data_IF_100731322831
#
_entry.id   IF_100731322831
#
_cell.length_a   1.000
_cell.length_b   1.000
_cell.length_c   1.000
_cell.angle_alpha   90.00
_cell.angle_beta   90.00
_cell.angle_gamma   90.00
#
_symmetry.space_group_name_H-M   'P 1'
#
loop_
_entity.id
_entity.type
_entity.pdbx_description
1 polymer ?
#
# COMPACT_ATOMS: atom_id res chain seq x y z
N UNK A 1 13.98 0.88 -1.19
CA UNK A 1 12.95 0.59 0.27
C UNK A 1 11.98 1.61 -0.06
N UNK A 2 10.72 1.30 -0.49
CA UNK A 2 9.45 1.90 -0.75
C UNK A 2 9.11 2.70 0.64
N UNK A 3 9.39 3.79 0.91
CA UNK A 3 8.63 3.88 2.25
C UNK A 3 7.27 4.16 2.54
N UNK A 4 6.86 4.45 1.27
CA UNK A 4 5.07 4.82 0.78
C UNK A 4 4.03 3.93 1.37
N UNK A 5 4.27 3.21 0.85
CA UNK A 5 3.21 2.20 0.99
C UNK A 5 3.80 0.48 2.28
N UNK A 6 2.99 0.44 3.17
CA UNK A 6 3.17 -1.00 4.21
C UNK A 6 2.89 -2.49 3.12
N UNK A 7 4.31 -3.24 3.26
CA UNK A 7 4.68 -4.36 3.08
C UNK A 7 4.15 -5.42 3.71
N UNK A 8 3.13 -6.33 3.14
CA UNK A 8 2.91 -7.55 3.20
C UNK A 8 3.61 -8.63 3.74
N UNK A 9 4.46 -9.22 4.50
CA UNK A 9 5.33 -10.01 4.40
C UNK A 9 4.83 -11.38 4.30
N UNK A 10 3.18 -12.02 4.27
CA UNK A 10 3.13 -13.14 4.81
C UNK A 10 1.55 -13.11 4.29
N UNK A 11 0.77 -14.67 3.91
CA UNK A 11 -0.83 -14.73 3.81
C UNK A 11 -1.32 -14.18 4.92
N UNK A 12 -1.01 -14.45 5.90
CA UNK A 12 -2.12 -14.19 6.81
C UNK A 12 -1.89 -12.82 6.95
N UNK A 13 -1.37 -12.06 6.87
CA UNK A 13 -1.51 -10.48 6.90
C UNK A 13 -2.03 -9.87 5.84
N UNK A 14 -2.12 -10.29 4.50
CA UNK A 14 -2.95 -9.98 3.00
C UNK A 14 -4.38 -10.43 3.56
N UNK A 15 -4.83 -11.91 4.60
CA UNK A 15 -5.97 -12.36 5.11
C UNK A 15 -6.62 -11.18 5.58
N UNK A 16 -5.84 -11.07 7.14
CA UNK A 16 -6.35 -9.57 7.61
C UNK A 16 -6.78 -8.13 7.45
N UNK A 17 -5.61 -7.43 6.28
CA UNK A 17 -5.83 -6.51 5.50
C UNK A 17 -7.12 -6.16 4.79
N UNK A 18 -7.61 -7.70 3.98
CA UNK A 18 -8.78 -7.84 3.43
C UNK A 18 -10.01 -7.88 4.55
N UNK A 19 -9.83 -8.23 5.58
CA UNK A 19 -10.58 -8.64 6.72
C UNK A 19 -10.75 -7.17 7.49
N UNK A 20 -10.20 -6.48 7.51
CA UNK A 20 -10.16 -5.49 8.04
C UNK A 20 -10.31 -3.54 7.18
N UNK A 21 -10.67 -4.48 5.66
CA UNK A 21 -11.16 -3.43 4.76
C UNK A 21 -12.57 -3.45 4.46
N UNK A 22 -13.38 -2.68 5.43
CA UNK A 22 -14.75 -3.27 4.98
C UNK A 22 -15.89 -2.15 4.33
N UNK A 23 -14.90 -0.79 4.30
CA UNK A 23 -15.48 0.36 3.69
C UNK A 23 -14.76 1.16 2.87
N UNK A 24 -13.76 0.15 2.48
CA UNK A 24 -12.88 1.12 1.18
C UNK A 24 -12.40 0.01 0.80
N UNK A 25 -11.80 0.65 -0.90
CA UNK A 25 -11.10 -0.45 -1.55
C UNK A 25 -10.03 -0.22 -1.23
N UNK A 26 -9.57 -1.79 -1.06
CA UNK A 26 -8.16 -2.41 -0.97
C UNK A 26 -7.34 -2.43 -1.64
N UNK A 27 -6.60 -2.14 -2.18
CA UNK A 27 -5.44 -2.12 -3.29
C UNK A 27 -3.89 -2.61 -3.00
N UNK A 28 -3.70 -3.94 -3.51
CA UNK A 28 -2.91 -5.18 -3.23
C UNK A 28 -2.27 -4.80 -4.70
N UNK A 29 -0.09 -4.73 -4.74
CA UNK A 29 0.31 -4.89 -5.48
C UNK A 29 1.07 -6.04 -4.73
N UNK A 30 0.89 -6.87 -6.29
CA UNK A 30 2.28 -8.00 -5.94
C UNK A 30 3.10 -7.90 -7.29
N UNK A 31 4.17 -7.89 -6.40
CA UNK A 31 5.61 -7.72 -7.32
C UNK A 31 6.45 -7.45 -6.51
N UNK A 32 7.96 -7.79 -6.69
CA UNK A 32 9.36 -7.87 -6.28
C UNK A 32 9.58 -6.24 -6.28
N UNK A 33 10.20 -5.68 -5.01
CA UNK A 33 10.43 -4.34 -4.82
C UNK A 33 11.90 -3.68 -5.76
N UNK A 34 12.02 -4.87 -5.94
CA UNK A 34 13.42 -4.67 -6.78
C UNK A 34 12.92 -4.38 -8.21
N UNK A 35 11.92 -4.43 -8.91
CA UNK A 35 10.98 -4.39 -10.32
C UNK A 35 11.05 -2.40 -10.16
N UNK A 36 11.48 -2.13 -11.57
CA UNK A 36 11.59 -0.85 -11.66
C UNK A 36 10.15 0.30 -11.97
N UNK A 37 9.45 -0.57 -12.44
CA UNK A 37 8.13 -0.62 -12.85
C UNK A 37 7.05 -0.88 -11.30
N UNK A 38 7.81 -1.89 -10.31
CA UNK A 38 6.83 -1.61 -9.08
C UNK A 38 7.29 -0.27 -8.45
N UNK A 39 8.20 0.15 -8.38
CA UNK A 39 8.55 1.34 -7.51
C UNK A 39 8.04 2.81 -8.48
N UNK A 40 7.96 2.93 -9.79
CA UNK A 40 7.05 3.59 -10.61
C UNK A 40 5.48 3.84 -9.96
N UNK A 41 4.99 3.08 -9.73
CA UNK A 41 3.71 2.45 -9.22
C UNK A 41 3.24 3.28 -8.16
N UNK A 42 4.30 2.51 -6.61
CA UNK A 42 4.65 2.77 -5.89
C UNK A 42 4.47 4.39 -5.16
N UNK A 43 5.23 5.07 -6.47
CA UNK A 43 5.20 6.89 -6.14
C UNK A 43 3.77 7.27 -6.71
N UNK A 44 3.25 6.68 -8.02
CA UNK A 44 1.79 7.32 -8.39
C UNK A 44 0.66 6.88 -6.98
N UNK A 45 1.02 5.52 -6.78
CA UNK A 45 -0.40 5.12 -5.46
C UNK A 45 -0.06 6.21 -4.23
N UNK A 46 1.49 6.28 -3.70
CA UNK A 46 1.77 7.11 -2.91
C UNK A 46 1.36 8.57 -2.38
N UNK A 47 1.45 8.86 -3.79
CA UNK A 47 0.76 10.30 -3.93
C UNK A 47 -0.48 11.03 -3.87
N UNK A 48 -1.26 9.61 -4.62
CA UNK A 48 -2.36 9.28 -4.26
C UNK A 48 -3.55 9.32 -3.57
N UNK A 49 -2.76 8.21 -2.75
CA UNK A 49 -3.07 7.74 -0.88
C UNK A 49 -2.79 8.63 -0.19
N UNK A 50 -3.01 9.91 -0.79
CA UNK A 50 -2.99 11.26 0.68
C UNK A 50 -4.23 11.03 1.58
N UNK A 51 -4.32 9.99 2.58
CA UNK A 51 -4.96 9.33 3.21
C UNK A 51 -5.51 11.36 4.22
N UNK A 52 -7.38 11.92 4.06
CA UNK A 52 -6.94 13.20 4.44
C UNK A 52 -7.33 13.06 5.51
N UNK A 53 -6.27 12.28 6.46
CA UNK A 53 -6.31 12.86 7.96
C UNK A 53 -5.19 12.91 8.58
N UNK A 54 -3.88 13.57 8.04
CA UNK A 54 -2.13 14.06 8.13
C UNK A 54 -2.35 15.53 7.74
N UNK A 55 -3.32 16.38 8.18
CA UNK A 55 -3.29 17.99 8.26
C UNK A 55 -3.14 18.48 10.13
N UNK A 56 -2.85 17.18 10.89
CA UNK A 56 -2.66 17.76 12.49
C UNK A 56 -0.83 17.31 12.57
N UNK A 57 -0.41 18.31 13.21
CA UNK A 57 1.16 18.23 13.59
C UNK A 57 1.90 18.17 12.72
#
# INVERSE_FOLDING_TARGET
>A
MSFLLPKLSSKKAVDQAIKSTAEKVLVLRFGRDEDPVCLQLDDICGSSVRNPMTDQQ
#
